data_IF_554329838116
#
_entry.id   IF_554329838116
#
_cell.length_a   1.000
_cell.length_b   1.000
_cell.length_c   1.000
_cell.angle_alpha   90.00
_cell.angle_beta   90.00
_cell.angle_gamma   90.00
#
_symmetry.space_group_name_H-M   'P 1'
#
loop_
_entity.id
_entity.type
_entity.pdbx_description
1 polymer ?
#
# COMPACT_ATOMS: atom_id res chain seq x y z
N UNK A 1 -3.86 -11.66 -17.45
CA UNK A 1 -3.60 -11.76 -16.30
C UNK A 1 -3.21 -10.21 -16.04
N UNK A 2 -4.19 -9.61 -14.85
CA UNK A 2 -4.61 -8.17 -14.64
C UNK A 2 -3.12 -7.66 -13.63
N UNK A 3 -2.30 -7.36 -13.94
CA UNK A 3 -0.67 -7.57 -13.34
C UNK A 3 -1.41 -6.39 -12.07
N UNK A 4 -2.09 -6.04 -11.27
CA UNK A 4 -2.62 -5.96 -9.64
C UNK A 4 -2.60 -6.78 -8.90
N UNK A 5 -2.55 -7.93 -9.57
CA UNK A 5 -3.09 -9.66 -9.33
C UNK A 5 -2.08 -10.05 -8.27
N UNK A 6 -0.67 -9.38 -8.67
CA UNK A 6 0.61 -9.81 -8.46
C UNK A 6 1.07 -8.68 -7.56
N UNK A 7 -0.07 -7.68 -6.92
CA UNK A 7 0.10 -6.65 -5.98
C UNK A 7 0.48 -7.55 -4.36
N UNK A 8 1.57 -7.89 -3.64
CA UNK A 8 1.32 -8.00 -2.16
C UNK A 8 1.10 -6.90 -1.60
N UNK A 9 0.19 -7.34 -0.35
CA UNK A 9 -0.54 -5.77 0.53
C UNK A 9 0.05 -6.83 1.50
N UNK A 10 0.78 -5.74 2.73
CA UNK A 10 0.80 -5.69 3.99
C UNK A 10 0.43 -4.36 4.74
N UNK A 11 -0.27 -4.94 6.35
CA UNK A 11 -0.44 -3.67 6.74
C UNK A 11 0.72 -4.02 7.78
N UNK A 12 0.95 -2.27 8.14
CA UNK A 12 1.97 -2.64 9.22
C UNK A 12 1.69 -1.38 10.02
N UNK A 13 1.80 -1.26 11.71
CA UNK A 13 1.64 0.02 12.76
C UNK A 13 2.86 0.40 12.84
N UNK A 14 4.36 0.16 12.01
CA UNK A 14 5.62 0.59 12.02
C UNK A 14 5.55 0.47 10.11
N UNK A 15 6.53 1.43 10.55
CA UNK A 15 7.34 2.58 8.98
C UNK A 15 8.04 1.75 8.46
N UNK A 16 7.76 1.06 7.54
CA UNK A 16 8.95 -0.08 6.80
C UNK A 16 10.56 0.21 6.40
N UNK A 17 10.36 1.73 6.41
CA UNK A 17 12.31 2.05 6.16
C UNK A 17 12.81 2.60 7.48
N UNK A 18 12.10 3.55 8.22
CA UNK A 18 12.50 3.81 9.60
C UNK A 18 11.96 3.28 10.65
N UNK A 19 11.77 1.74 10.38
CA UNK A 19 10.94 0.97 11.54
C UNK A 19 10.12 1.93 12.91
N UNK A 20 9.78 3.20 12.57
CA UNK A 20 8.64 4.05 13.79
C UNK A 20 7.39 3.76 13.59
N UNK A 21 6.86 3.81 15.01
CA UNK A 21 5.60 3.71 14.99
C UNK A 21 4.36 4.56 13.91
N UNK A 22 3.69 3.90 13.72
CA UNK A 22 2.87 5.03 13.39
C UNK A 22 1.90 6.00 14.07
N UNK A 23 1.30 7.05 13.19
CA UNK A 23 0.40 7.92 14.02
C UNK A 23 -0.27 7.18 14.62
N UNK A 24 -0.65 7.56 15.93
CA UNK A 24 -2.21 6.83 16.89
C UNK A 24 -3.36 6.89 15.88
N UNK A 25 -3.84 5.68 15.73
CA UNK A 25 -5.05 5.43 14.82
C UNK A 25 -4.49 5.06 13.33
N UNK A 26 -3.47 5.68 12.74
CA UNK A 26 -3.08 5.09 11.73
C UNK A 26 -2.18 3.89 11.73
N UNK A 27 -1.94 3.23 10.12
CA UNK A 27 -2.01 2.07 9.96
C UNK A 27 -0.94 2.46 8.21
N UNK A 28 0.05 1.86 8.51
CA UNK A 28 0.76 1.50 6.98
C UNK A 28 0.55 0.61 6.01
N UNK A 29 0.02 0.82 4.53
CA UNK A 29 -0.13 -0.13 3.95
C UNK A 29 0.78 -0.14 3.03
N UNK A 30 1.90 -1.26 3.00
CA UNK A 30 2.70 -1.46 1.94
C UNK A 30 2.32 -2.62 0.90
N UNK A 31 2.34 -1.65 -0.15
CA UNK A 31 2.77 -2.61 -1.46
C UNK A 31 4.21 -2.99 -2.04
N UNK A 32 4.14 -4.42 -2.32
CA UNK A 32 5.26 -4.79 -3.46
C UNK A 32 4.71 -5.56 -4.83
N UNK A 33 5.28 -5.02 -5.88
CA UNK A 33 4.96 -5.80 -7.11
C UNK A 33 6.64 -6.11 -7.74
N UNK A 34 6.77 -7.52 -7.55
CA UNK A 34 8.48 -8.20 -8.09
C UNK A 34 9.41 -7.11 -6.95
N UNK A 35 10.41 -6.67 -7.53
CA UNK A 35 11.44 -5.68 -6.72
C UNK A 35 11.12 -4.10 -6.24
N UNK A 36 9.56 -4.00 -6.69
CA UNK A 36 9.05 -2.99 -6.58
C UNK A 36 8.75 -2.61 -5.21
N UNK A 37 8.69 -1.55 -4.20
CA UNK A 37 8.31 -1.59 -2.69
C UNK A 37 7.67 -0.46 -2.44
N UNK A 38 6.39 0.17 -2.16
CA UNK A 38 5.64 1.03 -2.23
C UNK A 38 4.63 1.06 -0.37
N UNK A 39 4.41 2.50 -0.24
CA UNK A 39 3.45 2.42 0.70
C UNK A 39 2.97 3.73 0.85
N UNK A 40 2.22 3.47 1.90
CA UNK A 40 1.33 4.80 2.39
C UNK A 40 0.69 4.88 3.98
N UNK A 41 0.53 5.98 4.22
CA UNK A 41 -0.35 6.25 5.68
C UNK A 41 -1.37 6.39 5.43
N UNK A 42 -2.36 5.56 5.99
CA UNK A 42 -3.83 5.81 5.88
C UNK A 42 -4.48 5.60 7.83
N UNK A 43 -5.50 6.18 8.17
CA UNK A 43 -6.20 5.85 9.18
C UNK A 43 -6.77 4.56 9.01
N UNK A 44 -6.50 3.59 9.95
CA UNK A 44 -7.24 2.89 10.67
C UNK A 44 -8.71 2.58 10.56
N UNK A 45 -9.68 3.85 10.62
CA UNK A 45 -10.76 3.63 10.58
C UNK A 45 -11.26 3.76 9.14
N UNK A 46 -10.77 4.50 8.47
CA UNK A 46 -10.52 4.13 6.59
C UNK A 46 -10.29 3.57 6.35
N UNK A 47 -8.88 2.43 6.51
CA UNK A 47 -8.94 1.07 5.80
C UNK A 47 -9.77 0.11 6.12
N UNK A 48 -10.53 0.01 7.09
CA UNK A 48 -11.55 -0.48 7.72
C UNK A 48 -12.74 -0.47 5.67
N UNK A 49 -12.73 0.60 5.52
CA UNK A 49 -13.75 0.98 4.36
C UNK A 49 -13.12 0.17 3.03
N UNK A 50 -11.88 0.11 3.32
CA UNK A 50 -10.96 0.04 1.92
C UNK A 50 -11.32 -1.85 2.04
N UNK A 51 -11.66 -2.46 0.23
CA UNK A 51 -11.65 -3.78 0.21
C UNK A 51 -9.90 -3.75 -0.35
N UNK A 52 -9.63 -5.36 0.23
CA UNK A 52 -8.40 -5.79 -0.10
C UNK A 52 -8.37 -5.22 -2.14
N UNK A 53 -8.93 -5.42 -2.78
CA UNK A 53 -8.74 -5.16 -4.19
C UNK A 53 -9.00 -3.82 -4.45
N UNK A 54 -9.61 -2.67 -3.95
CA UNK A 54 -9.28 -1.09 -3.80
C UNK A 54 -7.54 -0.67 -3.29
N UNK A 55 -7.08 -1.41 -2.20
CA UNK A 55 -6.06 -1.65 -1.89
C UNK A 55 -5.23 -1.73 -2.55
N UNK A 56 -5.58 -2.92 -3.37
CA UNK A 56 -4.04 -3.55 -4.55
C UNK A 56 -4.03 -2.08 -5.93
N UNK A 57 -5.18 -2.23 -6.24
CA UNK A 57 -5.31 -0.73 -7.52
C UNK A 57 -4.72 0.35 -6.78
N UNK A 58 -4.38 1.03 -5.28
CA UNK A 58 -4.31 1.97 -4.95
C UNK A 58 -2.40 1.93 -5.11
N UNK A 59 -2.49 1.24 -4.25
CA UNK A 59 -0.69 0.32 -4.60
C UNK A 59 -0.36 0.04 -5.96
N UNK A 60 -1.15 -0.55 -6.88
CA UNK A 60 -0.67 -0.85 -8.11
C UNK A 60 -0.26 0.70 -8.67
N UNK A 61 -1.32 1.56 -8.81
CA UNK A 61 -0.77 2.92 -9.32
C UNK A 61 0.31 3.34 -8.56
N UNK A 62 0.30 3.51 -7.33
CA UNK A 62 1.87 4.22 -6.80
C UNK A 62 2.84 3.29 -7.30
N UNK A 63 3.09 1.96 -7.54
CA UNK A 63 4.28 0.80 -7.78
C UNK A 63 4.52 0.94 -9.43
N UNK A 64 3.24 1.51 -10.14
CA UNK A 64 3.07 1.17 -11.93
C UNK A 64 2.59 2.71 -12.11
N UNK A 65 3.73 4.06 -11.60
CA UNK A 65 2.57 5.25 -12.03
C UNK A 65 2.67 4.83 -13.77
N UNK A 66 1.64 5.25 -14.55
CA UNK A 66 1.88 5.31 -16.00
C UNK A 66 2.88 6.47 -16.17
N UNK A 67 3.87 6.31 -16.21
CA UNK A 67 4.46 7.81 -17.37
C UNK A 67 3.59 7.65 -18.62
N UNK A 68 2.85 8.66 -18.81
CA UNK A 68 2.28 9.26 -20.09
C UNK A 68 3.62 9.93 -20.64
N UNK A 69 3.94 8.55 -21.79
CA UNK A 69 4.64 9.39 -22.50
C UNK A 69 3.84 9.72 -23.64
#
# INVERSE_FOLDING_TARGET
MSKYKDVVVTLSKKHPETSEPAQAGHTYVIGQLGNKKKWYEIDTIQLDKFSQEDLKKELFKLLHPQTHH
#
